data_IF_072055960306
#
_entry.id   IF_072055960306
#
_cell.length_a   1.000
_cell.length_b   1.000
_cell.length_c   1.000
_cell.angle_alpha   90.00
_cell.angle_beta   90.00
_cell.angle_gamma   90.00
#
_symmetry.space_group_name_H-M   'P 1'
#
loop_
_entity.id
_entity.type
_entity.pdbx_description
1 polymer ?
#
# COMPACT_ATOMS: atom_id res chain seq x y z
N UNK A 1 -10.80 25.80 -10.43
CA UNK A 1 -11.05 24.66 -9.31
C UNK A 1 -11.12 25.01 -8.11
N UNK A 2 -12.12 24.84 -7.57
CA UNK A 2 -12.23 24.88 -6.56
C UNK A 2 -11.63 24.17 -5.40
N UNK A 3 -10.49 24.64 -4.34
CA UNK A 3 -10.14 23.98 -3.40
C UNK A 3 -11.08 23.27 -2.84
N UNK A 4 -11.66 22.16 -2.63
CA UNK A 4 -12.62 21.11 -1.34
C UNK A 4 -11.97 21.16 -0.15
N UNK A 5 -12.90 21.96 0.97
CA UNK A 5 -12.26 21.83 2.20
C UNK A 5 -11.87 20.93 2.51
N UNK A 6 -12.85 19.71 2.14
CA UNK A 6 -12.44 18.12 2.55
C UNK A 6 -10.62 17.57 1.95
N UNK A 7 -10.36 18.26 0.68
CA UNK A 7 -9.00 18.02 -0.18
C UNK A 7 -7.93 18.76 1.02
N UNK A 8 -8.71 19.42 1.42
CA UNK A 8 -7.51 20.70 1.96
C UNK A 8 -7.34 19.72 3.90
N UNK A 9 -8.49 19.84 4.43
CA UNK A 9 -8.42 18.77 5.70
C UNK A 9 -7.64 17.50 5.23
N UNK A 10 -8.15 16.53 4.47
CA UNK A 10 -7.42 15.22 4.15
C UNK A 10 -5.84 15.33 3.91
N UNK A 11 -5.50 16.20 3.39
CA UNK A 11 -4.03 16.80 2.94
C UNK A 11 -3.55 17.37 3.85
N UNK A 12 -3.51 17.71 4.66
CA UNK A 12 -3.28 18.55 5.95
C UNK A 12 -3.23 17.20 7.31
N UNK A 13 -4.18 16.69 7.51
CA UNK A 13 -4.06 15.52 8.07
C UNK A 13 -2.81 14.21 7.80
N UNK A 14 -2.56 14.25 6.41
CA UNK A 14 -1.87 13.26 6.12
C UNK A 14 -0.45 14.37 5.97
N UNK A 15 -0.40 15.39 5.67
CA UNK A 15 1.15 16.13 5.95
C UNK A 15 1.06 16.18 7.00
N UNK A 16 0.72 16.17 8.32
CA UNK A 16 0.99 16.19 9.63
C UNK A 16 1.59 15.01 9.92
N UNK A 17 1.01 13.56 9.75
CA UNK A 17 1.14 12.36 10.35
C UNK A 17 2.12 12.23 9.49
N UNK A 18 2.26 11.98 8.53
CA UNK A 18 3.89 12.27 7.44
C UNK A 18 5.44 13.05 8.45
N UNK A 19 4.89 14.41 8.94
CA UNK A 19 5.37 14.47 9.71
C UNK A 19 6.25 14.28 10.86
N UNK A 20 4.83 14.10 11.54
CA UNK A 20 5.20 13.19 12.81
C UNK A 20 6.26 11.57 12.76
N UNK A 21 5.85 10.74 11.81
CA UNK A 21 6.23 10.17 11.12
C UNK A 21 7.75 9.96 11.21
N UNK A 22 8.20 11.03 10.41
CA UNK A 22 9.61 11.92 10.69
C UNK A 22 10.19 12.15 11.70
N UNK A 23 9.41 12.75 12.24
CA UNK A 23 10.15 12.99 13.52
C UNK A 23 9.98 12.36 14.56
N UNK A 24 9.30 11.07 14.81
CA UNK A 24 9.43 10.48 15.85
C UNK A 24 9.63 8.92 14.98
N UNK A 25 10.56 8.04 15.02
CA UNK A 25 10.87 7.03 14.28
C UNK A 25 10.24 5.60 14.82
N UNK A 26 9.48 5.54 16.16
CA UNK A 26 8.64 4.87 16.25
C UNK A 26 7.40 4.48 15.86
N UNK A 27 7.09 6.24 15.80
CA UNK A 27 5.49 6.00 15.09
C UNK A 27 5.58 5.93 13.31
N UNK A 28 6.76 6.41 13.03
CA UNK A 28 7.18 6.02 11.35
C UNK A 28 7.04 4.57 11.08
N UNK A 29 7.52 3.54 11.76
CA UNK A 29 8.06 2.17 11.99
C UNK A 29 6.20 1.84 11.68
N UNK A 30 5.38 1.97 12.98
CA UNK A 30 4.16 1.73 13.12
C UNK A 30 3.56 1.77 11.89
N UNK A 31 3.23 3.43 11.11
CA UNK A 31 3.01 3.76 10.44
C UNK A 31 3.26 2.86 8.97
N UNK A 32 4.18 2.49 8.73
CA UNK A 32 5.07 1.49 7.30
C UNK A 32 4.52 -0.23 7.71
N UNK A 33 4.58 -0.54 9.06
CA UNK A 33 3.99 -2.02 9.14
C UNK A 33 2.20 -1.83 8.72
N UNK A 34 1.17 -0.52 9.28
CA UNK A 34 0.25 -0.72 8.83
C UNK A 34 0.13 -0.24 7.39
N UNK A 35 0.79 0.20 6.45
CA UNK A 35 0.76 0.49 5.27
C UNK A 35 1.59 -0.92 4.59
N UNK A 36 2.16 -1.54 4.65
CA UNK A 36 2.69 -2.61 4.29
C UNK A 36 1.51 -3.89 4.60
N UNK A 37 0.77 -3.96 5.69
CA UNK A 37 -0.36 -4.64 5.98
C UNK A 37 -1.52 -4.69 5.00
N UNK A 38 -1.76 -3.32 4.69
CA UNK A 38 -2.76 -2.96 3.38
C UNK A 38 -1.83 -3.41 1.94
N UNK A 39 -0.81 -2.42 1.81
CA UNK A 39 -0.76 -2.88 0.73
C UNK A 39 -0.60 -4.65 0.08
N UNK A 40 -0.34 -5.50 1.08
CA UNK A 40 -0.32 -6.84 0.90
C UNK A 40 -1.52 -7.29 0.91
N UNK A 41 -2.77 -7.16 1.64
CA UNK A 41 -3.77 -7.43 1.69
C UNK A 41 -4.46 -6.97 0.19
N UNK A 42 -3.98 -6.29 -0.01
CA UNK A 42 -4.80 -5.10 -1.84
C UNK A 42 -4.09 -6.14 -2.64
N UNK A 43 -2.86 -6.44 -2.38
CA UNK A 43 -2.32 -7.20 -4.08
C UNK A 43 -2.40 -8.49 -3.36
N UNK A 44 -2.65 -9.14 -2.30
CA UNK A 44 -3.21 -10.76 -2.33
C UNK A 44 -5.03 -10.67 -2.72
N UNK A 45 -5.63 -10.14 -2.99
CA UNK A 45 -7.07 -9.75 -3.27
C UNK A 45 -6.91 -9.57 -5.04
N UNK A 46 -5.95 -8.85 -5.23
CA UNK A 46 -6.13 -8.59 -6.88
C UNK A 46 -5.48 -9.68 -7.57
N UNK A 47 -4.84 -10.72 -6.51
CA UNK A 47 -4.31 -11.92 -7.51
C UNK A 47 -5.17 -12.50 -7.47
N UNK A 48 -5.83 -12.77 -6.13
CA UNK A 48 -6.95 -14.07 -5.82
C UNK A 48 -7.94 -13.22 -6.82
N UNK A 49 -8.38 -12.25 -6.95
CA UNK A 49 -9.20 -11.94 -8.11
C UNK A 49 -8.89 -12.02 -9.36
N UNK A 50 -7.60 -12.17 -10.20
CA UNK A 50 -6.94 -12.30 -11.25
C UNK A 50 -6.99 -13.96 -11.78
N UNK A 51 -6.41 -14.28 -10.82
CA UNK A 51 -6.31 -15.66 -11.00
C UNK A 51 -7.49 -16.72 -10.69
N UNK A 52 -8.48 -16.01 -9.87
CA UNK A 52 -10.31 -16.80 -10.07
C UNK A 52 -10.55 -16.69 -12.15
N UNK A 53 -9.95 -15.33 -12.20
CA UNK A 53 -10.99 -14.97 -13.97
C UNK A 53 -9.75 -16.08 -14.81
N UNK A 54 -8.76 -16.34 -14.38
CA UNK A 54 -7.91 -17.21 -15.12
C UNK A 54 -8.18 -18.76 -15.34
N UNK A 55 -8.37 -18.68 -14.19
CA UNK A 55 -9.57 -20.19 -14.21
C UNK A 55 -10.68 -20.92 -14.24
N UNK A 56 -11.30 -19.58 -14.41
CA UNK A 56 -12.31 -19.81 -14.80
C UNK A 56 -12.89 -19.49 -16.34
N UNK A 57 -11.72 -18.97 -17.13
CA UNK A 57 -11.27 -18.46 -18.60
C UNK A 57 -12.58 -17.62 -18.55
N UNK A 58 -13.07 -17.02 -17.93
CA UNK A 58 -13.58 -15.23 -18.14
C UNK A 58 -12.94 -13.88 -18.15
N UNK A 59 -13.51 -13.91 -19.11
CA UNK A 59 -13.05 -12.04 -19.18
C UNK A 59 -13.04 -11.34 -17.65
N UNK A 60 -12.28 -10.59 -17.51
CA UNK A 60 -12.05 -9.88 -15.93
C UNK A 60 -13.23 -8.72 -15.75
N UNK A 61 -14.10 -8.51 -15.17
CA UNK A 61 -14.94 -7.72 -15.21
C UNK A 61 -14.06 -6.14 -14.95
N UNK A 62 -14.30 -4.95 -15.67
CA UNK A 62 -13.72 -4.30 -15.45
C UNK A 62 -13.96 -3.52 -14.46
N UNK A 63 -12.94 -2.96 -13.12
CA UNK A 63 -13.31 -2.54 -12.02
C UNK A 63 -12.74 -1.08 -12.65
N UNK A 64 -14.24 -0.34 -12.76
CA UNK A 64 -13.87 1.15 -12.98
C UNK A 64 -13.74 2.19 -11.98
N UNK A 65 -12.69 2.33 -11.16
CA UNK A 65 -12.37 3.08 -9.88
C UNK A 65 -11.80 4.15 -10.50
N UNK A 66 -12.65 5.54 -10.68
CA UNK A 66 -12.07 6.62 -10.81
C UNK A 66 -10.97 6.87 -12.12
N UNK A 67 -11.11 6.61 -13.21
CA UNK A 67 -9.88 6.46 -14.00
C UNK A 67 -8.58 4.86 -14.13
N UNK A 68 -8.99 4.31 -13.30
CA UNK A 68 -8.41 3.17 -13.21
C UNK A 68 -8.82 2.07 -14.17
N UNK A 69 -8.90 1.96 -15.26
CA UNK A 69 -9.42 1.35 -16.57
C UNK A 69 -8.43 -0.53 -16.35
N UNK A 70 -8.47 -1.73 -15.25
CA UNK A 70 -7.89 -2.72 -15.58
C UNK A 70 -8.57 -3.57 -16.49
N UNK A 71 -8.32 -4.28 -17.53
CA UNK A 71 -9.01 -4.79 -18.76
C UNK A 71 -8.60 -6.26 -18.69
N UNK A 72 -6.91 -6.43 -18.28
CA UNK A 72 -6.58 -7.60 -18.42
C UNK A 72 -6.05 -8.08 -17.78
N UNK A 73 -6.11 -9.97 -17.40
CA UNK A 73 -5.81 -10.51 -16.09
C UNK A 73 -3.93 -10.40 -16.28
N UNK A 74 -3.32 -9.74 -16.95
CA UNK A 74 -1.90 -9.54 -16.69
C UNK A 74 -1.93 -8.32 -15.88
N UNK A 75 -2.12 -6.94 -15.94
CA UNK A 75 -3.02 -6.09 -15.47
C UNK A 75 -2.87 -6.22 -14.20
N UNK A 76 -4.31 -7.05 -14.04
CA UNK A 76 -4.39 -7.50 -12.58
C UNK A 76 -3.51 -8.38 -11.60
N UNK A 77 -2.73 -9.16 -12.54
CA UNK A 77 -1.24 -9.91 -11.53
C UNK A 77 -0.80 -8.90 -11.59
N UNK A 78 0.07 -8.03 -12.43
CA UNK A 78 1.30 -6.71 -12.53
C UNK A 78 0.65 -5.99 -11.14
N UNK A 79 -0.10 -5.65 -10.80
CA UNK A 79 -0.44 -4.47 -10.04
C UNK A 79 -0.58 -5.22 -8.67
N UNK A 80 -1.24 -6.39 -8.64
CA UNK A 80 -1.17 -7.87 -7.68
C UNK A 80 0.18 -7.78 -6.81
N UNK A 81 0.93 -8.08 -8.05
CA UNK A 81 2.39 -8.44 -7.74
C UNK A 81 2.79 -7.15 -7.13
N UNK A 82 3.26 -6.27 -7.73
CA UNK A 82 3.57 -4.93 -7.53
C UNK A 82 3.63 -4.71 -6.17
N UNK A 83 2.35 -4.70 -5.92
CA UNK A 83 1.55 -4.04 -3.80
C UNK A 83 2.31 -5.34 -3.38
N UNK A 84 2.48 -6.57 -3.55
CA UNK A 84 2.53 -7.49 -2.31
C UNK A 84 4.38 -7.05 -2.55
N UNK A 85 5.25 -7.25 -3.61
CA UNK A 85 6.41 -7.08 -3.64
C UNK A 85 6.58 -5.63 -2.29
N UNK A 86 6.09 -4.42 -2.95
CA UNK A 86 6.17 -3.60 -2.46
C UNK A 86 5.52 -3.32 -1.05
N UNK A 87 4.83 -3.68 -0.28
CA UNK A 87 4.23 -4.42 1.16
C UNK A 87 5.29 -5.32 1.91
N UNK A 88 6.09 -6.29 1.09
CA UNK A 88 7.10 -6.91 2.14
C UNK A 88 8.21 -5.55 1.93
N UNK A 89 8.72 -5.14 0.87
CA UNK A 89 10.03 -4.16 0.81
C UNK A 89 10.00 -2.83 1.88
N UNK A 90 8.56 -2.50 1.86
CA UNK A 90 8.30 -1.84 3.20
C UNK A 90 8.17 -2.31 4.68
N UNK A 91 7.96 -3.44 4.74
CA UNK A 91 7.99 -4.37 6.11
C UNK A 91 9.30 -4.45 5.99
N UNK A 92 10.08 -4.87 5.31
CA UNK A 92 11.48 -5.54 5.60
C UNK A 92 12.17 -3.84 6.08
N UNK A 93 11.88 -2.22 5.31
CA UNK A 93 12.71 -2.00 5.61
C UNK A 93 12.30 -1.08 7.07
N UNK A 94 10.70 -1.29 7.07
CA UNK A 94 10.41 -0.74 8.52
C UNK A 94 11.37 -1.65 9.68
N UNK A 95 11.23 -3.01 9.65
CA UNK A 95 12.07 -4.06 10.92
C UNK A 95 13.02 -3.82 10.97
N UNK A 96 14.43 -3.58 9.42
CA UNK A 96 15.52 -3.17 9.26
C UNK A 96 15.98 -2.19 9.88
N UNK A 97 15.36 -1.32 9.51
CA UNK A 97 15.92 0.65 10.16
C UNK A 97 15.94 0.53 11.93
N UNK A 98 15.32 -0.85 12.18
CA UNK A 98 14.54 -0.40 13.56
C UNK A 98 15.44 -1.22 14.62
N UNK A 99 16.27 -2.13 13.67
CA UNK A 99 17.60 -3.38 14.76
C UNK A 99 18.47 -2.12 15.52
N UNK A 100 18.88 -1.32 14.71
CA UNK A 100 19.69 -0.45 15.59
C UNK A 100 19.75 0.49 16.73
N UNK A 101 18.59 0.87 17.15
CA UNK A 101 18.36 1.42 18.20
C UNK A 101 18.38 0.46 19.54
N UNK A 102 18.10 -0.57 19.47
CA UNK A 102 18.00 -2.23 20.24
C UNK A 102 19.35 -2.84 21.26
N UNK A 103 20.48 -2.53 19.83
CA UNK A 103 22.06 -2.74 20.10
C UNK A 103 22.23 -1.96 20.85
N UNK A 104 21.99 -0.22 21.06
CA UNK A 104 22.63 0.90 21.29
C UNK A 104 22.71 0.67 23.18
N UNK A 105 21.70 0.01 23.29
CA UNK A 105 21.15 -0.63 24.93
C UNK A 105 21.63 -1.73 26.04
N UNK A 106 22.42 -2.69 25.08
CA UNK A 106 22.80 -3.28 25.85
C UNK A 106 24.87 -3.06 25.95
#
# INVERSE_FOLDING_TARGET
MPLDITSLIVGGLFGALVGVALAVPRVGRILACVVSVVLFTAGAGFLIWAGSALISGEELRPIDWNQLYIASAAEAMGLGGGLLIGGILVLVLALSLGGKAVARRL
#
